data_IF_301785454593
#
_entry.id   IF_301785454593
#
_cell.length_a   1.000
_cell.length_b   1.000
_cell.length_c   1.000
_cell.angle_alpha   90.00
_cell.angle_beta   90.00
_cell.angle_gamma   90.00
#
_symmetry.space_group_name_H-M   'P 1'
#
loop_
_entity.id
_entity.type
_entity.pdbx_description
1 polymer ?
#
# COMPACT_ATOMS: atom_id res chain seq x y z
N UNK A 1 -19.39 74.66 -23.98
CA UNK A 1 -18.43 73.58 -23.88
C UNK A 1 -18.20 73.84 -22.13
N UNK A 2 -18.60 72.84 -21.55
CA UNK A 2 -18.22 72.23 -20.01
C UNK A 2 -18.81 70.78 -20.32
N UNK A 3 -18.35 69.82 -19.92
CA UNK A 3 -18.72 68.60 -19.86
C UNK A 3 -20.09 68.31 -18.11
N UNK A 4 -20.84 67.03 -18.61
CA UNK A 4 -21.01 66.40 -17.73
C UNK A 4 -20.22 65.71 -17.23
N UNK A 5 -20.51 65.09 -15.52
CA UNK A 5 -20.60 63.62 -14.89
C UNK A 5 -20.61 63.86 -13.79
N UNK A 6 -22.04 62.92 -14.07
CA UNK A 6 -22.97 62.01 -12.47
C UNK A 6 -21.81 61.10 -12.63
N UNK A 7 -21.60 60.88 -11.19
CA UNK A 7 -20.37 59.82 -10.64
C UNK A 7 -21.81 58.70 -10.39
N UNK A 8 -22.01 57.40 -11.08
CA UNK A 8 -23.08 56.64 -10.14
C UNK A 8 -21.86 55.72 -9.67
N UNK A 9 -21.67 55.59 -8.85
CA UNK A 9 -21.20 54.39 -7.95
C UNK A 9 -21.61 53.25 -8.02
N UNK A 10 -21.81 52.31 -8.68
CA UNK A 10 -21.90 50.52 -8.76
C UNK A 10 -21.26 50.24 -7.47
N UNK A 11 -22.18 49.73 -6.48
CA UNK A 11 -21.23 49.19 -5.79
C UNK A 11 -21.77 47.52 -6.08
N UNK A 12 -20.39 46.94 -6.87
CA UNK A 12 -20.24 45.49 -6.49
C UNK A 12 -20.29 44.84 -5.51
N UNK A 13 -21.48 43.88 -5.14
CA UNK A 13 -21.75 42.81 -4.26
C UNK A 13 -20.33 41.33 -4.61
N UNK A 14 -19.30 41.67 -3.80
CA UNK A 14 -18.26 40.40 -4.14
C UNK A 14 -19.21 39.45 -3.20
N UNK A 15 -19.86 38.38 -4.43
CA UNK A 15 -20.56 37.24 -4.34
C UNK A 15 -19.24 36.36 -3.15
N UNK A 16 -18.41 36.15 -2.55
CA UNK A 16 -17.50 35.16 -1.79
C UNK A 16 -18.58 33.59 -2.02
N UNK A 17 -18.06 33.07 -2.92
CA UNK A 17 -17.99 31.61 -2.97
C UNK A 17 -17.88 31.16 -1.96
N UNK A 18 -18.74 30.47 -1.45
CA UNK A 18 -18.15 29.49 0.18
C UNK A 18 -17.46 28.45 -0.65
N UNK A 19 -16.21 28.30 -0.47
CA UNK A 19 -15.48 27.35 -0.30
C UNK A 19 -16.21 25.87 0.34
N UNK A 20 -16.95 24.87 -0.60
CA UNK A 20 -17.61 23.79 -0.15
C UNK A 20 -16.45 23.08 0.15
N UNK A 21 -15.91 22.39 1.24
CA UNK A 21 -14.76 22.21 1.58
C UNK A 21 -14.75 20.78 0.86
N UNK A 22 -14.38 21.09 -0.32
CA UNK A 22 -13.76 19.36 -1.28
C UNK A 22 -13.67 18.01 -0.09
N UNK A 23 -14.15 17.09 -0.59
CA UNK A 23 -13.68 15.68 0.18
C UNK A 23 -12.34 15.79 -0.21
N UNK A 24 -11.17 15.54 0.56
CA UNK A 24 -10.40 15.19 0.14
C UNK A 24 -10.30 13.93 -0.95
N UNK A 25 -9.40 13.80 -2.10
CA UNK A 25 -9.31 12.68 -2.61
C UNK A 25 -9.03 11.28 -2.61
N UNK A 26 -8.38 11.51 -1.06
CA UNK A 26 -7.72 9.77 -0.48
C UNK A 26 -8.28 10.60 0.63
N UNK A 27 -8.79 9.40 1.12
CA UNK A 27 -8.60 9.39 3.12
C UNK A 27 -8.07 7.65 3.54
N UNK A 28 -6.89 7.86 3.71
CA UNK A 28 -6.69 6.68 4.55
C UNK A 28 -6.36 6.78 6.29
N UNK A 29 -6.74 7.84 6.79
CA UNK A 29 -6.90 8.51 8.00
C UNK A 29 -5.34 8.52 8.97
N UNK A 30 -4.36 8.06 7.96
CA UNK A 30 -3.09 8.36 8.04
C UNK A 30 -2.68 9.67 8.39
N UNK A 31 -3.10 10.90 7.82
CA UNK A 31 -2.79 12.10 7.75
C UNK A 31 -2.29 12.66 6.02
N UNK A 32 -2.74 13.82 5.54
CA UNK A 32 -2.51 14.48 4.87
C UNK A 32 -1.49 14.30 3.42
N UNK A 33 -0.42 14.10 4.49
CA UNK A 33 1.19 13.50 3.83
C UNK A 33 1.03 12.65 3.10
N UNK A 34 0.61 11.65 3.87
CA UNK A 34 0.36 9.83 3.04
C UNK A 34 -0.94 10.03 2.11
N UNK A 35 -2.03 10.91 2.26
CA UNK A 35 -2.96 11.09 1.34
C UNK A 35 -2.36 11.84 0.27
N UNK A 36 -1.51 12.52 0.41
CA UNK A 36 -0.94 13.36 -0.66
C UNK A 36 -0.17 12.83 -1.91
N UNK A 37 0.63 11.68 -1.13
CA UNK A 37 1.29 10.76 -1.99
C UNK A 37 0.23 9.32 -2.87
N UNK A 38 -0.35 9.41 -1.87
CA UNK A 38 -1.41 8.16 -2.87
C UNK A 38 -2.08 8.86 -3.69
N UNK A 39 -2.88 10.04 -3.55
CA UNK A 39 -3.51 10.92 -4.58
C UNK A 39 -2.57 10.38 -5.98
N UNK A 40 -1.39 10.43 -5.92
CA UNK A 40 -0.36 10.41 -7.71
C UNK A 40 -0.53 8.81 -7.93
N UNK A 41 -1.20 8.10 -7.07
CA UNK A 41 -1.82 6.08 -8.10
C UNK A 41 -3.22 6.30 -7.86
N UNK A 42 -3.72 6.30 -9.58
CA UNK A 42 -4.90 6.06 -9.25
C UNK A 42 -5.17 4.64 -8.97
N UNK A 43 -4.65 3.46 -9.05
CA UNK A 43 -4.95 2.56 -8.27
C UNK A 43 -5.24 2.50 -6.93
N UNK A 44 -3.76 2.98 -6.23
CA UNK A 44 -3.81 2.87 -4.74
C UNK A 44 -5.21 3.88 -4.13
N UNK A 45 -5.60 5.30 -5.41
CA UNK A 45 -6.63 5.42 -4.39
C UNK A 45 -8.08 5.08 -4.72
N UNK A 46 -7.96 4.41 -5.82
CA UNK A 46 -9.14 3.57 -5.91
C UNK A 46 -9.40 2.35 -5.01
N UNK A 47 -7.92 1.49 -4.92
CA UNK A 47 -8.05 0.82 -3.54
C UNK A 47 -8.57 1.09 -1.91
N UNK A 48 -7.83 2.47 -1.42
CA UNK A 48 -8.02 3.11 -0.45
C UNK A 48 -9.56 3.54 -0.35
N UNK A 49 -10.00 4.34 -0.87
CA UNK A 49 -11.43 4.57 -0.86
C UNK A 49 -12.32 3.47 -0.76
N UNK A 50 -11.80 2.40 -1.80
CA UNK A 50 -12.87 1.41 -2.16
C UNK A 50 -13.05 0.40 -0.95
N UNK A 51 -12.01 0.38 -0.27
CA UNK A 51 -11.56 -0.57 1.35
C UNK A 51 -12.54 -0.26 2.47
N UNK A 52 -13.14 -1.14 3.19
CA UNK A 52 -13.96 -0.60 4.18
C UNK A 52 -12.87 -0.78 5.56
N UNK A 53 -11.86 -1.60 5.55
CA UNK A 53 -10.96 -1.82 6.41
C UNK A 53 -10.21 -0.41 6.70
N UNK A 54 -10.15 0.11 8.23
CA UNK A 54 -9.54 1.49 8.34
C UNK A 54 -8.31 0.97 8.67
N UNK A 55 -7.54 2.09 8.68
CA UNK A 55 -5.73 1.60 8.06
C UNK A 55 -5.71 3.07 9.65
N UNK A 56 -4.74 1.98 10.25
CA UNK A 56 -4.05 2.19 11.79
C UNK A 56 -2.60 2.32 11.83
N UNK A 57 -2.21 3.61 12.81
CA UNK A 57 -0.45 2.80 13.16
C UNK A 57 -0.38 2.32 14.26
N UNK A 58 1.13 1.21 13.72
CA UNK A 58 1.03 0.57 14.73
C UNK A 58 2.77 -0.20 14.99
N UNK A 59 3.18 -1.02 15.66
CA UNK A 59 4.67 -1.52 15.68
C UNK A 59 4.95 -2.50 14.30
N UNK A 60 4.04 -2.45 13.69
CA UNK A 60 4.32 -3.55 12.75
C UNK A 60 3.06 -3.24 11.49
N UNK A 61 3.36 -3.77 10.22
CA UNK A 61 2.97 -4.06 8.95
C UNK A 61 2.30 -4.94 8.56
N UNK A 62 1.12 -5.08 8.74
CA UNK A 62 0.64 -6.23 8.41
C UNK A 62 -1.66 -5.73 8.21
N UNK A 63 -2.08 -7.01 7.22
CA UNK A 63 -3.25 -7.03 7.12
C UNK A 63 -3.89 -8.25 7.56
N UNK A 64 -5.10 -7.52 8.47
CA UNK A 64 -5.51 -8.31 9.59
C UNK A 64 -6.92 -8.33 9.14
N UNK A 65 -7.05 -9.64 8.57
CA UNK A 65 -8.36 -9.87 7.84
C UNK A 65 -9.81 -9.94 9.02
N UNK A 66 -9.47 -11.23 9.43
CA UNK A 66 -10.21 -10.94 11.12
C UNK A 66 -10.94 -9.84 11.33
N UNK A 67 -10.07 -9.22 12.10
CA UNK A 67 -10.04 -7.92 12.74
C UNK A 67 -10.82 -6.48 12.13
N UNK A 68 -10.38 -6.86 10.35
CA UNK A 68 -10.69 -6.36 9.33
C UNK A 68 -10.13 -4.76 9.30
N UNK A 69 -8.75 -4.81 9.68
CA UNK A 69 -7.52 -3.31 9.95
C UNK A 69 -6.67 -4.11 9.02
N UNK A 70 -6.17 -2.69 8.32
CA UNK A 70 -4.59 -2.56 8.07
C UNK A 70 -4.14 -1.77 8.73
N UNK A 71 -3.01 -2.18 9.74
CA UNK A 71 -1.82 -1.75 10.18
C UNK A 71 -0.51 -1.30 9.19
N UNK A 72 -0.18 -0.39 10.04
CA UNK A 72 1.17 0.13 8.76
C UNK A 72 2.08 1.05 10.27
N UNK A 73 3.12 0.86 9.71
CA UNK A 73 4.18 1.23 11.02
C UNK A 73 4.09 2.50 11.19
N UNK A 74 4.11 3.11 12.53
CA UNK A 74 4.10 4.42 12.84
C UNK A 74 5.05 5.42 12.11
N UNK A 75 4.11 6.71 11.66
CA UNK A 75 4.92 7.94 11.09
C UNK A 75 4.63 9.01 11.52
N UNK A 76 5.27 9.97 11.63
CA UNK A 76 3.94 11.50 11.68
C UNK A 76 4.77 12.39 10.56
N UNK A 77 3.27 12.89 9.93
CA UNK A 77 3.77 13.83 9.10
C UNK A 77 4.20 15.08 9.56
N UNK A 78 4.59 14.98 10.80
CA UNK A 78 5.31 16.57 11.15
C UNK A 78 6.72 16.50 11.20
N UNK A 79 7.48 14.70 10.52
CA UNK A 79 8.75 13.97 10.73
C UNK A 79 9.78 14.91 9.87
N UNK A 80 9.13 15.48 8.79
CA UNK A 80 10.09 16.02 7.66
C UNK A 80 10.85 14.75 6.62
N UNK A 81 10.57 14.02 7.74
CA UNK A 81 11.00 12.35 7.12
C UNK A 81 10.46 11.64 5.83
N UNK A 82 11.12 12.35 4.70
CA UNK A 82 10.29 12.06 3.63
C UNK A 82 10.77 10.33 3.23
N UNK A 83 11.51 9.64 3.45
CA UNK A 83 11.81 8.48 2.91
C UNK A 83 11.06 7.44 3.61
N UNK A 84 10.75 7.72 5.07
CA UNK A 84 9.97 7.63 6.04
C UNK A 84 8.43 7.13 5.12
N UNK A 85 8.12 8.48 4.83
CA UNK A 85 6.63 9.16 4.55
C UNK A 85 6.45 7.84 2.63
N UNK A 86 7.51 7.73 2.38
CA UNK A 86 7.68 7.04 1.54
C UNK A 86 7.26 5.58 1.39
N UNK A 87 7.96 5.06 2.72
CA UNK A 87 8.13 3.93 2.86
C UNK A 87 6.42 3.62 3.53
N UNK A 88 5.80 4.44 4.21
CA UNK A 88 4.43 3.98 4.39
C UNK A 88 3.36 4.10 3.34
N UNK A 89 3.64 4.79 2.68
CA UNK A 89 2.89 4.92 0.96
C UNK A 89 3.38 3.44 0.57
N UNK A 90 4.53 2.98 0.56
CA UNK A 90 4.56 1.75 0.34
C UNK A 90 4.09 0.34 0.45
N UNK A 91 3.92 0.60 1.92
CA UNK A 91 3.29 -0.59 2.74
C UNK A 91 2.41 -0.04 2.83
N UNK A 92 0.91 0.80 2.38
CA UNK A 92 -0.20 0.94 2.25
C UNK A 92 -0.41 -0.14 0.72
N UNK A 93 0.62 0.10 0.06
CA UNK A 93 0.20 -0.31 -1.54
C UNK A 93 0.50 -1.86 -1.29
N UNK A 94 1.52 -2.61 -0.39
CA UNK A 94 1.26 -4.03 -0.35
C UNK A 94 0.47 -4.27 0.13
N UNK A 95 -0.01 -3.78 1.60
CA UNK A 95 -1.35 -4.56 1.83
C UNK A 95 -2.32 -4.32 1.21
N UNK A 96 -2.55 -3.40 0.89
CA UNK A 96 -3.78 -2.76 -0.52
C UNK A 96 -3.34 -4.48 -1.19
N UNK A 97 -2.76 -4.67 -1.79
CA UNK A 97 -2.56 -6.10 -2.40
C UNK A 97 -2.82 -7.11 -2.06
N UNK A 98 -2.75 -7.29 -0.62
CA UNK A 98 -3.32 -8.71 0.37
C UNK A 98 -4.71 -8.42 0.04
N UNK A 99 -5.23 -7.45 0.36
CA UNK A 99 -6.62 -7.42 0.35
C UNK A 99 -7.11 -7.62 -1.05
N UNK A 100 -6.95 -6.92 -2.40
CA UNK A 100 -7.70 -7.26 -3.51
C UNK A 100 -7.21 -7.87 -4.09
N UNK A 101 -6.07 -8.36 -4.07
CA UNK A 101 -5.65 -9.69 -4.77
C UNK A 101 -5.69 -11.01 -4.74
N UNK A 102 -5.22 -11.03 -3.12
CA UNK A 102 -5.48 -12.75 -2.69
C UNK A 102 -6.58 -13.04 -2.80
N UNK A 103 -6.37 -14.45 -3.42
CA UNK A 103 -7.27 -15.21 -4.04
C UNK A 103 -7.38 -16.46 -3.12
N UNK A 104 -7.00 -16.41 -1.94
CA UNK A 104 -7.37 -17.40 -0.61
C UNK A 104 -6.87 -18.68 -1.35
N UNK A 105 -6.28 -20.20 -0.56
CA UNK A 105 -6.53 -21.44 -0.84
C UNK A 105 -6.57 -22.30 0.00
N UNK A 106 -7.12 -23.37 -0.44
CA UNK A 106 -7.08 -24.77 0.22
C UNK A 106 -6.00 -25.12 1.17
N UNK A 107 -6.08 -24.99 2.36
CA UNK A 107 -4.86 -26.00 2.95
C UNK A 107 -4.67 -27.39 2.51
N UNK A 108 -3.11 -27.31 1.90
CA UNK A 108 -2.73 -28.54 0.95
C UNK A 108 -1.85 -29.20 1.71
N UNK A 109 -0.70 -29.70 1.17
CA UNK A 109 0.37 -29.98 2.23
C UNK A 109 1.58 -28.71 2.30
N UNK A 110 2.35 -28.71 3.36
CA UNK A 110 3.29 -27.92 4.21
C UNK A 110 3.87 -27.09 3.37
N UNK A 111 4.84 -27.71 1.94
CA UNK A 111 5.53 -26.76 0.91
C UNK A 111 4.45 -26.28 -0.16
N UNK A 112 3.56 -27.04 -0.70
CA UNK A 112 2.20 -25.73 -1.42
C UNK A 112 1.37 -24.95 -0.51
N UNK A 113 1.59 -24.94 0.75
CA UNK A 113 0.72 -23.87 1.19
C UNK A 113 1.87 -22.70 1.50
N UNK A 114 3.17 -22.65 1.82
CA UNK A 114 4.24 -22.29 1.69
C UNK A 114 4.32 -21.14 0.12
N UNK A 115 4.47 -22.00 -0.86
CA UNK A 115 4.34 -21.88 -2.48
C UNK A 115 3.62 -20.85 -2.70
N UNK A 116 2.07 -20.65 -2.53
CA UNK A 116 0.67 -20.42 -2.52
C UNK A 116 1.00 -18.99 -1.26
N UNK A 117 1.31 -19.10 -0.76
CA UNK A 117 1.75 -17.56 0.36
C UNK A 117 2.41 -17.03 0.23
N UNK A 118 3.97 -17.65 -0.49
CA UNK A 118 4.74 -16.98 -1.13
C UNK A 118 3.77 -16.22 -2.47
N UNK A 119 3.45 -16.96 -3.08
CA UNK A 119 2.97 -16.21 -4.10
C UNK A 119 1.72 -15.13 -4.13
N UNK A 120 1.34 -15.02 -3.16
CA UNK A 120 0.74 -13.95 -2.46
C UNK A 120 1.51 -12.58 -1.71
N UNK A 121 2.16 -12.98 -1.31
CA UNK A 121 3.24 -11.62 -1.17
C UNK A 121 3.82 -11.35 -2.60
N UNK A 122 4.14 -11.77 -3.75
CA UNK A 122 4.59 -12.02 -5.27
C UNK A 122 3.50 -11.14 -5.52
N UNK A 123 1.92 -11.25 -5.36
CA UNK A 123 0.83 -10.02 -5.65
C UNK A 123 0.41 -9.10 -5.01
N UNK A 124 1.36 -9.07 -3.56
CA UNK A 124 1.23 -7.77 -2.77
C UNK A 124 2.49 -6.46 -3.62
N UNK A 125 3.45 -6.94 -4.20
CA UNK A 125 5.03 -6.65 -4.41
C UNK A 125 4.09 -5.80 -5.82
N UNK A 126 3.85 -6.37 -6.81
CA UNK A 126 3.11 -6.25 -7.92
C UNK A 126 1.98 -5.47 -7.78
N UNK A 127 1.45 -5.40 -6.82
CA UNK A 127 0.43 -4.47 -6.84
C UNK A 127 1.03 -2.86 -6.30
N UNK A 128 2.31 -3.24 -5.50
CA UNK A 128 3.14 -1.81 -4.83
C UNK A 128 3.78 -1.62 -6.05
N UNK A 129 4.21 -2.48 -7.10
CA UNK A 129 5.36 -1.98 -8.18
C UNK A 129 4.18 -1.04 -9.11
N UNK A 130 2.95 -1.25 -9.23
CA UNK A 130 2.06 -0.69 -9.77
C UNK A 130 1.85 0.75 -9.28
N UNK A 131 1.09 0.73 -7.78
CA UNK A 131 1.16 2.32 -7.68
C UNK A 131 2.66 3.02 -7.49
N UNK A 132 3.64 2.56 -7.31
CA UNK A 132 4.96 2.82 -7.35
C UNK A 132 5.07 3.99 -8.79
N UNK A 133 4.73 3.11 -10.16
CA UNK A 133 4.78 3.51 -11.24
C UNK A 133 4.47 4.65 -11.53
N UNK A 134 3.30 4.53 -11.04
CA UNK A 134 2.07 5.75 -11.31
C UNK A 134 2.43 6.70 -10.30
N UNK A 135 2.91 6.39 -9.57
CA UNK A 135 3.59 7.47 -8.65
C UNK A 135 4.34 8.53 -9.24
N UNK A 136 5.24 7.72 -9.42
CA UNK A 136 6.57 8.15 -10.68
C UNK A 136 6.01 9.21 -11.63
N UNK A 137 5.34 8.43 -12.77
CA UNK A 137 4.59 8.99 -13.92
C UNK A 137 4.31 10.75 -13.28
N UNK A 138 3.22 10.46 -12.24
CA UNK A 138 2.34 11.44 -12.10
C UNK A 138 3.27 12.69 -11.23
N UNK A 139 4.94 12.22 -10.94
CA UNK A 139 5.51 13.10 -9.52
C UNK A 139 6.50 13.62 -10.77
N UNK A 140 6.87 12.89 -12.38
CA UNK A 140 7.58 13.42 -13.18
C UNK A 140 9.54 12.57 -12.70
N UNK A 141 9.38 11.46 -11.73
CA UNK A 141 10.42 10.92 -11.49
C UNK A 141 10.66 11.44 -10.09
N UNK A 142 10.07 12.65 -9.37
CA UNK A 142 10.34 13.20 -8.03
C UNK A 142 9.76 12.35 -6.82
N UNK A 143 9.08 11.20 -6.95
CA UNK A 143 8.34 10.54 -5.53
C UNK A 143 8.56 9.17 -5.82
N UNK A 144 10.03 8.48 -5.92
CA UNK A 144 9.92 6.81 -5.66
C UNK A 144 10.16 6.67 -4.44
N UNK A 145 8.73 5.78 -4.08
CA UNK A 145 8.07 5.16 -3.12
C UNK A 145 8.58 3.74 -2.69
N UNK A 146 9.82 3.02 -3.69
CA UNK A 146 10.20 1.80 -3.96
C UNK A 146 9.20 0.98 -3.69
N UNK A 147 10.21 -0.26 -3.80
CA UNK A 147 9.53 -1.75 -2.95
C UNK A 147 9.64 -1.68 -1.80
N UNK A 148 8.78 -2.36 -0.97
CA UNK A 148 8.72 -2.38 0.49
C UNK A 148 9.46 -4.17 0.57
N UNK A 149 10.65 -3.97 0.18
CA UNK A 149 11.85 -5.12 0.04
C UNK A 149 12.60 -4.82 0.58
N UNK A 150 13.92 -5.61 0.99
CA UNK A 150 15.16 -5.41 1.07
C UNK A 150 16.04 -6.04 -0.50
N UNK A 151 15.23 -6.82 -1.47
CA UNK A 151 15.96 -7.23 -2.50
C UNK A 151 15.63 -6.18 -3.55
N UNK A 152 14.56 -5.21 -3.30
CA UNK A 152 13.61 -4.18 -4.24
C UNK A 152 14.46 -4.25 -5.76
N UNK A 153 15.80 -3.80 -6.09
CA UNK A 153 16.04 -4.07 -7.25
C UNK A 153 15.78 -4.97 -8.21
N UNK A 154 16.44 -6.28 -7.61
CA UNK A 154 16.02 -7.61 -7.99
C UNK A 154 15.14 -8.07 -8.52
N UNK A 155 13.77 -7.99 -7.76
CA UNK A 155 12.62 -7.78 -7.98
C UNK A 155 12.01 -6.73 -9.24
N UNK A 156 12.54 -5.65 -8.75
CA UNK A 156 12.18 -4.89 -10.08
C UNK A 156 12.58 -5.39 -11.91
N UNK A 157 13.71 -5.79 -11.48
CA UNK A 157 14.14 -6.43 -12.98
C UNK A 157 13.70 -8.10 -12.99
N UNK A 158 12.93 -8.35 -12.00
CA UNK A 158 12.29 -9.31 -12.48
C UNK A 158 10.51 -9.17 -12.76
N UNK A 159 10.23 -7.57 -12.52
CA UNK A 159 9.36 -7.42 -12.88
C UNK A 159 8.92 -6.69 -14.50
N UNK A 160 10.32 -6.08 -14.77
CA UNK A 160 10.31 -5.56 -15.72
C UNK A 160 10.73 -6.61 -17.03
N UNK A 161 10.90 -8.09 -16.73
CA UNK A 161 11.49 -8.72 -17.28
C UNK A 161 10.12 -9.46 -17.94
N UNK A 162 8.89 -9.48 -16.83
CA UNK A 162 7.44 -10.03 -17.54
C UNK A 162 7.79 -11.33 -17.19
N UNK A 163 6.38 -12.02 -18.21
CA UNK A 163 6.52 -13.20 -18.39
C UNK A 163 5.61 -14.43 -17.98
N UNK A 164 5.16 -15.81 -17.53
CA UNK A 164 4.82 -16.53 -17.16
C UNK A 164 5.05 -16.92 -15.59
N UNK A 165 3.67 -16.86 -14.99
CA UNK A 165 4.01 -16.80 -13.11
C UNK A 165 4.32 -15.75 -12.76
N UNK A 166 4.75 -14.67 -13.04
CA UNK A 166 5.47 -13.65 -12.78
C UNK A 166 5.22 -13.50 -11.14
N UNK A 167 4.01 -13.41 -10.46
CA UNK A 167 3.60 -13.17 -9.25
C UNK A 167 4.42 -14.35 -8.38
N UNK A 168 4.35 -15.73 -8.61
CA UNK A 168 4.86 -16.57 -8.35
C UNK A 168 6.10 -16.20 -8.05
N UNK A 169 7.30 -16.20 -9.10
CA UNK A 169 8.88 -15.72 -9.00
C UNK A 169 9.19 -14.61 -8.69
N UNK A 170 7.98 -13.63 -8.33
CA UNK A 170 8.48 -12.44 -7.43
C UNK A 170 8.11 -12.95 -6.07
N UNK A 171 7.02 -13.51 -5.74
CA UNK A 171 6.59 -14.54 -4.77
C UNK A 171 8.10 -15.08 -3.81
N UNK A 172 8.36 -15.83 -4.79
CA UNK A 172 9.52 -16.77 -4.46
C UNK A 172 11.11 -15.52 -3.87
N UNK A 173 11.38 -14.85 -4.99
CA UNK A 173 12.27 -14.07 -4.45
C UNK A 173 12.51 -13.41 -3.26
N UNK A 174 10.90 -13.14 -3.06
CA UNK A 174 11.06 -11.56 -1.56
C UNK A 174 10.63 -12.89 -1.06
N UNK A 175 10.20 -14.13 -0.59
CA UNK A 175 9.89 -14.93 0.52
C UNK A 175 11.62 -15.23 0.71
N UNK A 176 12.48 -15.26 -0.18
CA UNK A 176 13.77 -15.83 0.32
C UNK A 176 14.37 -14.98 0.61
N UNK A 177 14.48 -13.29 0.32
CA UNK A 177 15.33 -12.47 0.97
C UNK A 177 14.82 -11.63 1.82
N UNK A 178 13.74 -11.83 2.43
CA UNK A 178 12.70 -10.88 3.08
C UNK A 178 12.53 -11.58 4.03
N UNK A 179 11.98 -10.82 5.79
CA UNK A 179 11.87 -10.80 7.39
C UNK A 179 10.16 -10.37 6.98
N UNK A 180 9.86 -10.84 8.10
CA UNK A 180 8.17 -10.66 8.28
C UNK A 180 8.56 -9.43 9.65
N UNK A 181 7.64 -8.21 9.35
CA UNK A 181 7.83 -7.35 10.32
C UNK A 181 7.38 -7.21 12.13
N UNK A 182 6.53 -8.85 11.70
CA UNK A 182 5.45 -8.66 13.12
C UNK A 182 6.58 -10.13 14.11
N UNK A 183 7.13 -10.87 13.37
CA UNK A 183 8.24 -11.93 14.15
C UNK A 183 9.07 -12.07 13.71
N UNK A 184 10.08 -11.47 12.67
CA UNK A 184 11.45 -11.13 12.15
C UNK A 184 11.77 -12.09 11.57
N UNK A 185 10.72 -12.98 11.62
CA UNK A 185 11.05 -14.57 10.87
C UNK A 185 11.27 -14.43 8.92
N UNK A 186 12.26 -14.96 8.23
CA UNK A 186 11.92 -15.72 6.96
C UNK A 186 10.63 -15.72 6.88
N UNK A 187 10.17 -14.93 5.78
CA UNK A 187 8.75 -16.03 5.21
C UNK A 187 8.11 -17.16 5.03
N UNK A 188 9.26 -17.63 4.47
CA UNK A 188 9.21 -19.36 4.15
C UNK A 188 9.09 -20.21 5.44
N UNK A 189 10.00 -19.50 6.61
CA UNK A 189 9.79 -20.60 7.71
C UNK A 189 8.44 -19.40 8.62
N UNK A 190 8.40 -18.51 8.50
CA UNK A 190 7.09 -17.95 9.39
C UNK A 190 5.54 -18.78 8.40
N UNK A 191 5.26 -18.86 7.23
CA UNK A 191 4.64 -19.77 6.87
C UNK A 191 4.44 -20.54 7.09
N UNK A 192 5.63 -21.86 6.86
CA UNK A 192 5.94 -22.76 7.67
C UNK A 192 5.33 -23.50 8.85
N UNK A 193 5.51 -22.35 10.02
CA UNK A 193 5.17 -21.85 10.96
C UNK A 193 3.89 -21.76 11.44
N UNK A 194 2.87 -21.15 10.74
CA UNK A 194 1.73 -20.87 10.11
C UNK A 194 0.96 -22.25 9.66
N UNK A 195 1.31 -22.75 8.49
CA UNK A 195 1.02 -24.25 8.25
C UNK A 195 0.92 -25.36 9.55
N UNK A 196 1.95 -25.60 10.80
CA UNK A 196 2.40 -26.29 11.66
C UNK A 196 1.18 -26.47 12.57
N UNK A 197 0.71 -24.73 13.04
CA UNK A 197 -0.17 -24.38 13.73
C UNK A 197 -1.93 -24.87 13.17
N UNK A 198 -1.79 -24.53 11.97
CA UNK A 198 -3.29 -24.64 11.41
C UNK A 198 -3.55 -26.29 11.14
N UNK A 199 -2.49 -27.06 10.96
CA UNK A 199 -2.53 -28.41 10.93
C UNK A 199 -1.35 -29.25 12.37
N UNK A 200 -1.73 -29.01 13.49
CA UNK A 200 -0.88 -30.03 14.78
C UNK A 200 -1.09 -30.97 14.09
N UNK A 201 -0.24 -31.84 14.59
CA UNK A 201 0.29 -33.19 14.41
C UNK A 201 -0.88 -34.10 15.47
N UNK A 202 -1.26 -35.32 14.58
CA UNK A 202 -2.14 -35.88 15.96
C UNK A 202 -1.63 -36.46 16.58
N UNK A 203 -2.00 -36.31 17.98
CA UNK A 203 -1.78 -36.84 19.16
C UNK A 203 -1.25 -38.59 19.16
N UNK A 204 -1.33 -39.14 18.55
CA UNK A 204 -1.09 -40.27 18.49
C UNK A 204 -0.20 -41.21 18.43
N UNK A 205 1.17 -40.53 18.30
CA UNK A 205 2.46 -40.69 18.51
C UNK A 205 3.41 -39.65 19.91
N UNK A 206 2.33 -40.28 20.65
CA UNK A 206 3.41 -40.37 22.22
C UNK A 206 3.15 -41.73 23.11
#
# INVERSE_FOLDING_TARGET
>A
MKLFSAAVIAMSALFVTQAHAQQQPVNTGLGECVDFVIFASSTLTGQVNGTTYPFVYGPATYLDKPGSTVYIQNYSCASNDIPGLYSRVSMVSHEMGHLYLDQGWVLGTREDYIAKACTNEGRAVLNNSTARNEILDTSQGGADISLIAANAPALLSTIAAGGADLAQRVGDAFCEANVTSTTGENYKVYYGNEYDKLNPPSQEEQ
#
